data_IF_015236680550
#
_entry.id   IF_015236680550
#
_cell.length_a   1.000
_cell.length_b   1.000
_cell.length_c   1.000
_cell.angle_alpha   90.00
_cell.angle_beta   90.00
_cell.angle_gamma   90.00
#
_symmetry.space_group_name_H-M   'P 1'
#
loop_
_entity.id
_entity.type
_entity.pdbx_description
1 polymer ?
#
# COMPACT_ATOMS: atom_id res chain seq x y z
N UNK A 1 0.91 19.69 14.79
CA UNK A 1 0.75 19.13 15.99
C UNK A 1 -0.54 17.17 14.99
N UNK A 2 -0.05 16.33 14.46
CA UNK A 2 -0.47 15.17 13.97
C UNK A 2 -1.17 14.55 15.01
N UNK A 3 -2.47 14.54 15.02
CA UNK A 3 -3.30 13.20 15.81
C UNK A 3 -3.10 12.35 15.60
N UNK A 4 -2.53 11.27 15.84
CA UNK A 4 -2.43 10.38 15.84
C UNK A 4 -3.73 9.19 15.48
N UNK A 5 -3.93 9.00 14.45
CA UNK A 5 -5.23 8.10 13.82
C UNK A 5 -4.86 7.17 14.65
N UNK A 6 -5.93 6.69 15.81
CA UNK A 6 -6.26 5.67 16.38
C UNK A 6 -5.62 4.21 15.29
N UNK A 7 -5.39 3.19 16.16
CA UNK A 7 -5.14 2.09 14.99
C UNK A 7 -7.26 1.68 14.39
N UNK A 8 -7.17 2.02 13.21
CA UNK A 8 -8.46 1.57 12.86
C UNK A 8 -8.83 0.18 12.77
N UNK A 9 -9.21 -0.77 13.83
CA UNK A 9 -10.06 -2.28 13.98
C UNK A 9 -10.27 -2.43 12.70
N UNK A 10 -9.50 -2.87 11.88
CA UNK A 10 -9.61 -4.07 10.90
C UNK A 10 -11.01 -4.93 11.08
N UNK A 11 -11.95 -5.05 10.19
CA UNK A 11 -13.10 -5.90 10.95
C UNK A 11 -13.15 -6.76 9.79
N UNK A 12 -13.09 -8.37 10.20
CA UNK A 12 -13.17 -9.40 8.99
C UNK A 12 -12.11 -10.11 8.37
N UNK A 13 -10.99 -9.24 9.05
CA UNK A 13 -9.79 -9.49 8.09
C UNK A 13 -8.32 -10.35 8.75
N UNK A 14 -8.95 -11.21 9.88
CA UNK A 14 -8.15 -11.75 10.63
C UNK A 14 -7.16 -12.80 10.28
N UNK A 15 -7.51 -13.47 8.96
CA UNK A 15 -7.14 -13.93 7.85
C UNK A 15 -5.65 -13.44 7.17
N UNK A 16 -6.13 -12.40 6.90
CA UNK A 16 -5.26 -11.79 5.74
C UNK A 16 -4.21 -10.81 7.01
N UNK A 17 -4.31 -10.47 7.68
CA UNK A 17 -3.66 -9.91 9.25
C UNK A 17 -2.52 -10.74 9.25
N UNK A 18 -3.17 -11.68 9.36
CA UNK A 18 -2.42 -13.41 9.71
C UNK A 18 -1.38 -13.28 8.82
N UNK A 19 -2.04 -13.44 7.25
CA UNK A 19 -1.15 -13.86 6.54
C UNK A 19 0.05 -12.76 6.46
N UNK A 20 0.09 -11.47 6.49
CA UNK A 20 1.00 -10.47 6.20
C UNK A 20 1.75 -10.00 7.60
N UNK A 21 1.35 -10.35 8.28
CA UNK A 21 1.96 -10.85 10.36
C UNK A 21 3.25 -12.14 9.58
N UNK A 22 2.50 -12.92 9.31
CA UNK A 22 3.72 -14.27 8.92
C UNK A 22 4.92 -13.26 8.00
N UNK A 23 4.52 -13.02 6.99
CA UNK A 23 5.64 -12.13 6.00
C UNK A 23 6.22 -11.25 6.66
N UNK A 24 5.56 -10.29 7.90
CA UNK A 24 6.60 -9.52 7.99
C UNK A 24 7.03 -10.46 9.73
N UNK A 25 6.87 -11.34 9.97
CA UNK A 25 7.84 -12.18 11.10
C UNK A 25 8.94 -12.99 10.57
N UNK A 26 8.80 -13.06 9.37
CA UNK A 26 9.98 -14.18 8.41
C UNK A 26 10.99 -13.47 7.54
N UNK A 27 11.03 -12.13 7.82
CA UNK A 27 11.51 -10.75 7.36
C UNK A 27 12.95 -11.15 7.11
N UNK A 28 13.25 -11.38 8.66
CA UNK A 28 14.57 -11.05 9.42
C UNK A 28 15.26 -12.44 8.48
N UNK A 29 15.02 -13.44 8.03
CA UNK A 29 15.30 -14.65 7.48
C UNK A 29 14.63 -14.95 5.94
N UNK A 30 14.35 -14.28 5.39
CA UNK A 30 14.07 -14.70 3.68
C UNK A 30 13.31 -13.42 3.64
N UNK A 31 13.62 -12.92 2.11
CA UNK A 31 12.90 -11.50 1.52
C UNK A 31 11.08 -12.08 1.07
N UNK A 32 10.69 -11.25 0.96
CA UNK A 32 9.36 -11.44 0.45
C UNK A 32 8.48 -10.34 -0.49
N UNK A 33 7.54 -10.58 -1.33
CA UNK A 33 6.97 -9.91 -1.93
C UNK A 33 5.37 -9.93 -2.30
N UNK A 34 4.60 -9.24 -1.84
CA UNK A 34 2.99 -9.48 -2.10
C UNK A 34 2.26 -8.77 -2.88
N UNK A 35 1.40 -8.57 -3.42
CA UNK A 35 -0.04 -7.77 -4.45
C UNK A 35 -1.15 -8.02 -3.71
N UNK A 36 -1.39 -6.88 -2.71
CA UNK A 36 -2.90 -6.97 -2.24
C UNK A 36 -4.03 -6.59 -3.16
N UNK A 37 -4.61 -7.43 -3.72
CA UNK A 37 -5.38 -6.66 -4.76
C UNK A 37 -7.02 -6.87 -4.53
N UNK A 38 -7.96 -5.73 -5.01
CA UNK A 38 -9.49 -6.14 -4.89
C UNK A 38 -9.96 -4.72 -5.34
N UNK A 39 -11.23 -4.03 -5.42
CA UNK A 39 -12.12 -3.58 -6.00
C UNK A 39 -11.63 -2.34 -4.82
N UNK A 40 -12.18 -0.91 -5.57
CA UNK A 40 -11.86 0.17 -4.72
C UNK A 40 -12.72 0.18 -3.47
N UNK A 41 -12.49 1.00 -2.11
CA UNK A 41 -12.70 0.61 -1.15
C UNK A 41 -12.99 -0.43 0.01
N UNK A 42 -12.47 -1.79 -0.76
CA UNK A 42 -12.29 -3.04 -0.22
C UNK A 42 -11.26 -3.05 1.44
N UNK A 43 -10.80 -1.99 1.53
CA UNK A 43 -10.11 -2.02 2.41
C UNK A 43 -8.43 -2.71 1.86
N UNK A 44 -7.78 -2.15 1.24
CA UNK A 44 -6.94 -2.97 0.86
C UNK A 44 -5.47 -1.68 1.54
N UNK A 45 -5.61 -0.27 1.46
CA UNK A 45 -5.00 0.22 2.41
C UNK A 45 -4.73 0.77 3.59
N UNK A 46 -6.19 0.19 4.03
CA UNK A 46 -6.19 -0.47 5.72
C UNK A 46 -5.23 -1.35 5.93
N UNK A 47 -5.38 -2.47 5.50
CA UNK A 47 -4.53 -3.62 5.74
C UNK A 47 -3.26 -3.35 5.88
N UNK A 48 -2.61 -2.91 4.55
CA UNK A 48 -1.45 -2.45 3.94
C UNK A 48 -0.92 -1.07 5.15
N UNK A 49 -1.58 0.08 5.76
CA UNK A 49 -1.21 0.40 7.12
C UNK A 49 -1.29 -0.03 8.55
N UNK A 50 -2.04 -0.80 8.47
CA UNK A 50 -2.14 -1.92 9.50
C UNK A 50 -0.86 -2.82 9.87
N UNK A 51 -0.20 -3.51 8.29
CA UNK A 51 0.90 -3.98 8.21
C UNK A 51 2.26 -3.33 8.76
N UNK A 52 2.37 -1.73 8.21
CA UNK A 52 2.88 -1.00 8.14
C UNK A 52 3.12 -0.81 10.07
N UNK A 53 1.99 -0.64 10.39
CA UNK A 53 1.98 -0.26 12.02
C UNK A 53 2.73 -1.69 12.75
N UNK A 54 2.39 -2.66 12.59
CA UNK A 54 2.99 -4.11 13.02
C UNK A 54 4.14 -4.35 12.65
N UNK A 55 5.02 -3.99 11.32
CA UNK A 55 6.42 -3.84 10.96
C UNK A 55 7.15 -2.76 12.16
N UNK A 56 6.43 -1.73 12.10
CA UNK A 56 7.37 -0.54 13.16
C UNK A 56 7.16 -0.97 14.40
N UNK A 57 6.27 -1.77 15.08
CA UNK A 57 6.52 -1.98 16.46
C UNK A 57 7.51 -3.39 17.03
N UNK A 58 7.70 -4.15 15.45
CA UNK A 58 8.90 -4.56 15.59
C UNK A 58 10.46 -4.35 15.05
N UNK A 59 10.18 -2.68 15.07
CA UNK A 59 11.17 -2.23 14.96
C UNK A 59 12.12 -2.50 13.47
N UNK A 60 10.72 -2.86 12.63
CA UNK A 60 11.81 -2.72 11.14
C UNK A 60 11.55 -1.08 10.21
N UNK A 61 12.29 -0.70 9.32
CA UNK A 61 12.02 0.62 8.97
C UNK A 61 11.25 0.03 8.12
N UNK A 62 10.17 1.34 8.21
CA UNK A 62 8.53 1.18 7.20
C UNK A 62 9.15 2.47 5.74
N UNK A 63 9.31 1.95 4.72
CA UNK A 63 9.05 3.35 3.17
C UNK A 63 8.05 2.64 2.71
N UNK A 64 6.91 4.37 2.49
CA UNK A 64 6.17 3.89 2.07
C UNK A 64 5.55 5.17 0.70
N UNK A 65 5.22 4.64 -0.48
CA UNK A 65 5.06 5.48 -1.46
C UNK A 65 3.05 5.04 -1.74
N UNK A 66 2.78 6.35 -2.07
CA UNK A 66 1.28 6.05 -2.88
C UNK A 66 1.26 6.45 -4.20
N UNK A 67 0.46 5.85 -5.17
CA UNK A 67 0.18 6.30 -6.16
C UNK A 67 -1.01 7.45 -6.17
N UNK A 68 -0.63 8.60 -7.52
CA UNK A 68 -1.42 9.24 -7.63
C UNK A 68 -2.07 9.82 -9.16
N UNK A 69 -2.66 9.69 -9.09
CA UNK A 69 -3.41 9.76 -10.59
C UNK A 69 -2.65 11.07 -11.65
N UNK A 70 -2.42 12.13 -10.58
CA UNK A 70 -2.10 13.60 -11.54
C UNK A 70 -0.52 13.42 -11.62
N UNK A 71 -0.19 12.08 -11.21
CA UNK A 71 1.55 12.36 -11.16
C UNK A 71 1.86 11.17 -11.71
N UNK A 72 1.39 10.10 -12.39
CA UNK A 72 1.63 9.25 -13.29
C UNK A 72 3.10 9.46 -14.47
N UNK A 73 2.68 10.92 -14.55
CA UNK A 73 3.34 11.18 -15.75
C UNK A 73 5.13 11.74 -15.19
N UNK A 74 5.09 11.70 -14.23
CA UNK A 74 6.41 12.14 -13.67
C UNK A 74 7.07 11.26 -13.24
N UNK A 75 8.54 11.26 -13.94
CA UNK A 75 8.79 10.04 -14.18
C UNK A 75 10.01 9.63 -12.50
N UNK A 76 9.94 8.59 -11.67
CA UNK A 76 10.51 8.11 -10.71
C UNK A 76 10.19 9.11 -9.52
N UNK A 77 8.97 9.90 -9.39
CA UNK A 77 8.64 10.65 -8.40
C UNK A 77 8.01 9.63 -7.67
N UNK A 78 7.09 8.62 -7.46
CA UNK A 78 6.88 7.76 -6.30
C UNK A 78 8.29 7.01 -5.83
N UNK A 79 9.20 7.02 -6.49
CA UNK A 79 10.57 6.10 -6.10
C UNK A 79 10.86 6.78 -5.25
N UNK A 80 11.27 8.28 -5.91
CA UNK A 80 12.11 9.08 -4.91
C UNK A 80 11.27 9.38 -3.77
N UNK A 81 9.77 9.55 -3.34
CA UNK A 81 9.53 9.65 -2.32
C UNK A 81 9.95 8.41 -1.23
N UNK A 82 9.51 7.15 -1.65
CA UNK A 82 9.69 6.34 -1.18
C UNK A 82 11.36 5.96 -0.02
N UNK A 83 11.66 6.44 -1.47
CA UNK A 83 13.92 6.06 -1.05
C UNK A 83 14.23 7.34 0.07
N UNK A 84 13.59 8.69 0.03
CA UNK A 84 13.56 10.10 0.88
C UNK A 84 14.26 9.23 1.89
N UNK A 85 14.18 8.23 3.07
CA UNK A 85 14.56 8.66 4.45
C UNK A 85 15.71 7.54 4.46
N UNK A 86 16.33 7.19 2.78
CA UNK A 86 17.42 6.25 2.81
C UNK A 86 18.47 7.00 2.03
N UNK A 87 17.79 7.82 1.23
CA UNK A 87 18.86 8.97 0.55
C UNK A 87 20.39 9.05 0.83
N UNK A 88 20.59 9.57 2.27
CA UNK A 88 21.53 9.49 3.04
C UNK A 88 22.87 8.50 2.41
N UNK A 89 22.45 6.92 2.22
CA UNK A 89 23.28 5.80 2.10
C UNK A 89 23.63 6.13 0.20
N UNK A 90 23.14 7.28 -0.35
CA UNK A 90 23.78 6.97 -1.67
C UNK A 90 25.05 6.92 -2.14
N UNK A 91 25.48 7.27 -1.23
CA UNK A 91 27.38 7.74 -0.91
C UNK A 91 27.99 6.26 -0.65
N UNK A 92 27.68 5.46 -0.14
CA UNK A 92 27.78 3.93 -0.05
C UNK A 92 27.46 3.04 -1.46
N UNK A 93 26.91 3.32 -2.22
CA UNK A 93 26.59 2.92 -3.66
C UNK A 93 27.51 3.36 -5.12
N UNK A 94 27.99 2.30 -5.68
CA UNK A 94 28.80 2.62 -6.20
C UNK A 94 28.89 3.39 -7.42
N UNK A 95 29.88 4.14 -8.27
CA UNK A 95 29.85 5.03 -9.27
C UNK A 95 28.71 5.05 -9.99
N UNK A 96 28.59 4.00 -10.75
CA UNK A 96 27.85 3.76 -11.83
C UNK A 96 26.36 3.97 -11.02
N UNK A 97 25.76 3.20 -10.03
CA UNK A 97 24.24 2.87 -9.54
C UNK A 97 24.29 4.24 -8.79
N UNK A 98 24.91 5.10 -8.53
CA UNK A 98 24.98 6.18 -7.85
C UNK A 98 24.52 7.63 -9.35
N UNK A 99 25.17 7.10 -10.09
CA UNK A 99 25.09 8.33 -11.45
C UNK A 99 24.14 8.03 -11.77
N UNK A 100 23.11 6.71 -11.75
CA UNK A 100 21.94 6.65 -12.67
C UNK A 100 21.30 7.21 -11.85
N UNK A 101 20.74 6.76 -10.48
CA UNK A 101 20.23 7.28 -9.24
C UNK A 101 20.24 8.72 -9.40
N UNK A 102 21.16 9.28 -9.33
CA UNK A 102 21.18 10.94 -9.09
C UNK A 102 20.48 11.35 -10.83
N UNK A 103 20.60 10.71 -11.74
CA UNK A 103 20.00 11.53 -13.02
C UNK A 103 18.60 10.70 -13.31
N UNK A 104 18.41 9.76 -12.31
CA UNK A 104 16.66 9.18 -12.36
C UNK A 104 15.96 10.72 -11.26
N UNK A 105 16.18 11.10 -10.25
CA UNK A 105 16.03 11.97 -9.24
C UNK A 105 16.48 13.74 -9.70
N UNK A 106 16.85 14.09 -11.30
CA UNK A 106 16.80 15.09 -11.88
C UNK A 106 18.44 15.80 -10.98
N UNK A 107 18.96 15.19 -10.32
CA UNK A 107 20.22 15.72 -9.62
C UNK A 107 21.21 16.06 -10.03
N UNK A 108 21.74 15.19 -11.35
CA UNK A 108 23.23 15.51 -12.36
C UNK A 108 21.88 16.49 -13.33
N UNK A 109 22.99 17.20 -14.32
CA UNK A 109 22.75 17.23 -16.07
C UNK A 109 22.37 15.98 -17.15
N UNK A 110 23.02 14.23 -16.38
CA UNK A 110 22.90 13.32 -17.25
C UNK A 110 21.25 13.22 -18.11
N UNK A 111 21.46 12.82 -19.48
CA UNK A 111 20.59 12.90 -20.04
C UNK A 111 19.82 11.30 -20.21
N UNK A 112 20.29 10.67 -19.40
CA UNK A 112 19.20 8.79 -19.81
C UNK A 112 19.80 8.48 -18.45
N UNK A 113 18.66 7.92 -17.58
CA UNK A 113 18.89 6.99 -16.70
C UNK A 113 18.58 5.65 -17.36
N UNK A 114 19.12 4.41 -17.15
CA UNK A 114 19.18 3.60 -17.43
C UNK A 114 18.48 2.22 -16.46
N UNK A 115 17.43 2.53 -16.81
CA UNK A 115 16.36 1.60 -15.35
C UNK A 115 17.05 0.72 -14.88
N UNK A 116 17.80 0.04 -15.27
CA UNK A 116 18.51 -1.58 -14.96
C UNK A 116 19.23 -0.93 -13.88
N UNK A 117 20.15 -0.26 -14.07
CA UNK A 117 21.26 0.14 -13.00
C UNK A 117 20.33 1.42 -12.03
N UNK A 118 19.11 1.79 -12.26
CA UNK A 118 18.22 2.57 -11.05
C UNK A 118 17.85 1.51 -10.17
N UNK A 119 17.23 0.40 -11.00
CA UNK A 119 17.14 -0.77 -10.27
C UNK A 119 18.27 -1.42 -9.18
N UNK A 120 19.54 -1.86 -9.98
CA UNK A 120 20.28 -2.38 -9.07
C UNK A 120 20.52 -1.37 -8.22
N UNK A 121 20.90 0.37 -8.19
CA UNK A 121 21.05 1.16 -7.25
C UNK A 121 20.08 0.87 -5.96
N UNK A 122 18.89 0.95 -6.09
CA UNK A 122 17.59 0.77 -5.33
C UNK A 122 17.19 -0.34 -4.69
N UNK A 123 18.16 -2.00 -4.99
CA UNK A 123 18.09 -2.96 -4.19
C UNK A 123 19.17 -2.12 -3.32
N UNK A 124 20.54 -1.83 -3.74
CA UNK A 124 21.41 -2.11 -2.99
C UNK A 124 21.22 -0.72 -1.74
N UNK A 125 20.53 0.13 -1.85
CA UNK A 125 20.37 1.20 -1.12
C UNK A 125 19.51 1.05 -0.24
N UNK A 126 18.35 -0.21 -0.51
CA UNK A 126 17.19 -0.60 0.51
C UNK A 126 17.92 -1.80 1.45
N UNK A 127 18.94 -2.66 0.47
CA UNK A 127 19.41 -3.60 1.28
C UNK A 127 20.26 -3.46 2.93
N UNK A 128 21.40 -2.08 1.82
CA UNK A 128 22.40 -1.46 3.43
C UNK A 128 21.39 -1.05 4.10
N UNK A 129 20.42 -0.72 4.03
CA UNK A 129 19.65 -0.31 4.72
C UNK A 129 19.11 -1.50 5.75
N UNK A 130 18.92 -2.56 5.22
CA UNK A 130 17.75 -3.19 5.82
C UNK A 130 19.00 -4.48 7.17
N UNK A 131 20.81 -4.14 6.58
CA UNK A 131 21.41 -4.54 7.15
C UNK A 131 21.32 -4.18 8.52
N UNK A 132 20.85 -2.59 8.92
CA UNK A 132 20.75 -2.23 10.35
C UNK A 132 19.19 -2.74 11.10
N UNK A 133 18.20 -3.17 10.30
CA UNK A 133 16.97 -3.90 10.96
C UNK A 133 16.28 -3.62 9.48
N UNK A 134 15.22 -4.55 9.52
CA UNK A 134 14.57 -5.22 8.15
C UNK A 134 13.77 -4.05 7.88
N UNK A 135 13.73 -4.40 5.92
CA UNK A 135 12.66 -3.37 5.70
C UNK A 135 11.36 -3.78 5.23
N UNK A 136 10.48 -3.00 5.60
CA UNK A 136 9.06 -3.11 4.84
C UNK A 136 8.83 -2.03 4.15
N UNK A 137 8.47 -2.39 2.74
CA UNK A 137 8.21 -1.43 1.93
C UNK A 137 6.19 -1.34 1.41
N UNK A 138 5.99 -0.67 1.81
CA UNK A 138 4.49 0.05 0.81
C UNK A 138 4.38 0.70 -0.28
N UNK A 139 4.14 0.20 -1.23
CA UNK A 139 3.60 0.87 -2.75
C UNK A 139 2.21 0.62 -2.46
N UNK A 140 1.07 1.22 -2.48
CA UNK A 140 0.04 1.77 -1.83
C UNK A 140 -0.74 2.20 -3.22
N UNK A 141 -1.77 2.19 -3.40
CA UNK A 141 -2.58 2.76 -5.21
C UNK A 141 -1.45 2.17 -6.32
N UNK A 142 -0.89 1.05 -6.73
CA UNK A 142 -0.11 0.73 -7.80
C UNK A 142 0.05 0.96 -8.86
N UNK A 143 -1.59 0.79 -9.05
CA UNK A 143 -1.88 1.34 -10.71
C UNK A 143 -1.89 2.68 -10.57
N UNK A 144 -1.87 3.44 -9.87
CA UNK A 144 -0.97 5.37 -10.30
C UNK A 144 -0.15 5.69 -9.90
N UNK A 145 1.29 4.84 -9.75
CA UNK A 145 2.70 5.02 -9.89
C UNK A 145 3.39 5.14 -11.10
N UNK A 146 3.90 6.09 -11.58
CA UNK A 146 4.54 6.26 -12.30
C UNK A 146 5.31 4.89 -12.72
N UNK A 147 5.19 5.07 -14.21
CA UNK A 147 6.28 3.54 -14.91
C UNK A 147 7.64 2.82 -14.63
N UNK A 148 8.02 4.24 -14.35
CA UNK A 148 9.74 3.90 -13.95
C UNK A 148 9.77 3.43 -12.46
N UNK A 149 9.07 4.02 -11.44
CA UNK A 149 8.56 3.84 -10.44
C UNK A 149 8.43 2.21 -10.13
N UNK A 150 7.02 2.05 -10.87
CA UNK A 150 6.43 0.48 -10.77
C UNK A 150 7.46 -0.67 -11.12
N UNK A 151 7.94 -0.33 -12.44
CA UNK A 151 9.16 -1.50 -13.08
C UNK A 151 10.22 -1.44 -12.23
N UNK A 152 10.53 -0.32 -11.37
CA UNK A 152 12.21 -0.75 -10.87
C UNK A 152 11.56 -1.11 -9.68
N UNK A 153 10.32 -0.95 -8.62
CA UNK A 153 9.74 -1.09 -7.49
C UNK A 153 9.63 -3.33 -7.93
N UNK A 154 8.82 -3.48 -9.29
CA UNK A 154 8.66 -4.69 -9.61
C UNK A 154 10.07 -5.78 -9.67
N UNK A 155 11.51 -4.85 -10.25
CA UNK A 155 12.35 -5.55 -10.35
C UNK A 155 13.28 -5.81 -9.08
N UNK A 156 12.59 -4.81 -8.06
CA UNK A 156 13.43 -4.99 -6.73
C UNK A 156 12.77 -5.92 -6.08
N UNK A 157 11.69 -6.34 -6.06
CA UNK A 157 10.72 -7.43 -5.67
C UNK A 157 10.95 -8.83 -6.24
N UNK A 158 11.52 -9.07 -7.34
CA UNK A 158 11.82 -10.54 -7.62
C UNK A 158 13.29 -10.60 -7.05
N UNK A 159 13.77 -9.94 -6.65
CA UNK A 159 15.48 -10.25 -6.36
C UNK A 159 15.76 -9.88 -4.87
N UNK A 160 14.65 -9.68 -3.92
CA UNK A 160 14.97 -9.82 -2.37
C UNK A 160 14.84 -11.07 -1.38
N UNK A 161 15.14 -12.04 -2.28
CA UNK A 161 14.75 -13.51 -1.35
C UNK A 161 15.59 -13.48 -0.63
N UNK A 162 17.19 -13.49 -0.56
CA UNK A 162 18.14 -12.92 0.51
C UNK A 162 18.02 -12.57 1.40
N UNK A 163 17.77 -11.19 1.02
CA UNK A 163 17.11 -9.72 1.77
C UNK A 163 16.14 -9.54 2.82
N UNK A 164 16.29 -9.25 3.98
CA UNK A 164 15.56 -8.93 5.21
C UNK A 164 14.84 -7.73 4.89
N UNK A 165 13.69 -8.09 3.90
CA UNK A 165 13.34 -6.94 2.57
C UNK A 165 12.05 -7.79 2.70
N UNK A 166 10.41 -7.06 2.56
CA UNK A 166 9.09 -7.14 2.84
C UNK A 166 8.68 -6.28 1.49
N UNK A 167 8.19 -6.57 0.48
CA UNK A 167 7.56 -5.28 -0.34
C UNK A 167 6.08 -5.48 -0.28
N UNK A 168 5.39 -4.95 0.06
CA UNK A 168 3.70 -5.40 -0.47
C UNK A 168 3.17 -3.73 -1.40
N UNK A 169 2.69 -3.95 -2.34
CA UNK A 169 1.99 -3.53 -3.27
C UNK A 169 0.25 -3.69 -3.43
N UNK A 170 -0.25 -2.27 -2.99
CA UNK A 170 -2.02 -2.32 -3.23
C UNK A 170 -2.05 -2.00 -4.45
N UNK A 171 -3.38 -3.13 -5.18
CA UNK A 171 -3.67 -3.02 -6.69
C UNK A 171 -5.25 -2.67 -6.54
N UNK A 172 -5.57 -1.86 -7.29
CA UNK A 172 -7.23 -1.85 -7.62
C UNK A 172 -7.71 -3.03 -9.23
N UNK A 173 -8.82 -3.72 -8.62
CA UNK A 173 -9.15 -4.58 -9.40
C UNK A 173 -9.43 -3.80 -11.06
N UNK A 174 -9.47 -4.20 -12.44
CA UNK A 174 -9.88 -3.59 -13.67
C UNK A 174 -9.34 -2.36 -14.10
N UNK A 175 -7.72 -2.45 -13.77
CA UNK A 175 -7.13 -0.95 -14.27
C UNK A 175 -5.85 -2.04 -14.59
N UNK A 176 -5.20 -1.30 -15.74
CA UNK A 176 -4.09 -1.67 -15.96
C UNK A 176 -3.12 -1.49 -14.99
N UNK A 177 -1.75 -2.10 -14.66
CA UNK A 177 -0.61 -1.42 -14.17
C UNK A 177 0.38 -2.14 -14.30
N UNK A 178 1.75 -2.02 -14.15
CA UNK A 178 3.02 -2.70 -14.46
C UNK A 178 3.32 -3.49 -13.58
N UNK A 179 2.41 -3.94 -12.22
CA UNK A 179 2.51 -5.33 -11.52
C UNK A 179 2.09 -6.67 -12.00
N UNK A 180 0.88 -6.54 -13.07
CA UNK A 180 0.73 -7.48 -13.51
C UNK A 180 1.71 -8.45 -14.44
N UNK A 181 1.43 -9.91 -14.36
CA UNK A 181 2.29 -10.59 -14.87
C UNK A 181 3.90 -10.53 -14.60
N UNK A 182 4.02 -9.91 -12.93
CA UNK A 182 5.33 -9.94 -12.40
C UNK A 182 6.11 -11.01 -11.86
N UNK A 183 5.09 -12.10 -11.71
CA UNK A 183 4.53 -13.26 -11.29
C UNK A 183 5.12 -13.13 -9.33
N UNK A 184 4.82 -12.04 -8.83
CA UNK A 184 4.55 -11.49 -7.21
C UNK A 184 2.93 -12.52 -6.54
N UNK A 185 3.44 -12.82 -5.49
CA UNK A 185 2.27 -14.15 -5.10
C UNK A 185 1.05 -12.24 -4.69
N UNK A 186 -0.09 -13.14 -5.05
CA UNK A 186 -1.78 -12.16 -4.79
C UNK A 186 -2.30 -12.78 -3.38
N UNK A 187 -2.82 -11.86 -2.54
CA UNK A 187 -3.86 -11.48 -1.65
C UNK A 187 -4.60 -11.17 -1.59
N UNK A 188 -5.62 -11.30 -2.77
CA UNK A 188 -7.26 -11.11 -2.80
C UNK A 188 -8.30 -10.59 -2.11
N UNK A 189 -8.96 -9.29 -1.64
CA UNK A 189 -9.25 -9.02 -0.73
C UNK A 189 -11.31 -8.77 -1.26
N UNK A 190 -11.98 -9.75 -1.22
CA UNK A 190 -13.31 -9.61 -1.28
C UNK A 190 -14.10 -8.91 -0.09
N UNK A 191 -15.32 -8.52 -0.15
CA UNK A 191 -16.32 -7.81 0.70
C UNK A 191 -16.15 -8.32 1.79
N UNK A 192 -16.34 -8.02 2.52
CA UNK A 192 -16.98 -8.43 3.91
C UNK A 192 -17.90 -9.35 4.30
N UNK A 193 -17.76 -10.27 5.23
CA UNK A 193 -18.89 -11.56 5.30
C UNK A 193 -20.14 -10.25 6.26
N UNK A 194 -21.13 -11.40 5.67
CA UNK A 194 -22.55 -10.36 7.14
C UNK A 194 -22.13 -10.15 7.89
N UNK A 195 -21.29 -10.43 8.97
CA UNK A 195 -21.46 -10.48 10.07
C UNK A 195 -19.97 -9.70 10.61
N UNK A 196 -19.20 -9.20 9.86
CA UNK A 196 -18.15 -8.39 10.18
C UNK A 196 -18.80 -7.10 9.21
N UNK A 197 -20.00 -7.02 8.44
CA UNK A 197 -20.13 -5.87 8.00
C UNK A 197 -21.38 -5.49 8.77
N UNK A 198 -22.24 -5.88 9.62
CA UNK A 198 -22.62 -5.73 10.59
C UNK A 198 -21.92 -5.02 11.80
N UNK A 199 -20.58 -5.85 12.29
CA UNK A 199 -19.78 -5.15 13.36
C UNK A 199 -19.39 -4.19 12.79
N UNK A 200 -18.85 -3.81 11.45
CA UNK A 200 -17.90 -2.53 11.25
C UNK A 200 -19.49 -1.55 10.81
N UNK A 201 -20.86 -1.69 10.72
CA UNK A 201 -21.73 -0.48 10.61
C UNK A 201 -22.14 0.04 11.76
N UNK A 202 -22.21 -1.69 12.91
CA UNK A 202 -22.36 -0.66 14.41
C UNK A 202 -21.62 0.35 15.21
N UNK A 203 -20.41 -0.15 14.79
CA UNK A 203 -18.89 0.48 15.10
C UNK A 203 -19.00 1.98 14.93
N UNK A 204 -19.55 2.34 13.80
CA UNK A 204 -19.49 3.45 12.72
C UNK A 204 -20.60 4.20 13.12
N UNK A 205 -21.77 3.84 12.99
CA UNK A 205 -22.84 4.61 13.00
C UNK A 205 -23.85 3.96 13.92
N UNK A 206 -23.65 3.82 15.53
CA UNK A 206 -24.68 3.70 16.35
C UNK A 206 -26.26 4.24 16.60
N UNK A 207 -27.04 3.60 16.52
CA UNK A 207 -28.58 3.69 16.32
C UNK A 207 -29.13 4.18 15.37
N UNK A 208 -29.11 3.43 14.19
CA UNK A 208 -29.38 3.72 12.69
C UNK A 208 -30.88 2.59 13.16
N UNK A 209 -31.75 3.27 12.53
CA UNK A 209 -33.07 2.29 12.22
C UNK A 209 -32.98 0.91 11.65
N UNK A 210 -33.30 -0.37 11.98
CA UNK A 210 -33.32 -1.51 11.38
C UNK A 210 -33.85 -1.39 10.00
N UNK A 211 -34.70 -0.12 9.60
CA UNK A 211 -35.07 -0.39 7.91
C UNK A 211 -33.56 0.31 7.09
N UNK A 212 -33.09 1.36 7.47
CA UNK A 212 -32.17 1.90 7.50
C UNK A 212 -30.78 0.85 7.49
N UNK A 213 -30.19 0.50 8.31
CA UNK A 213 -29.30 -0.85 8.53
C UNK A 213 -29.68 -2.06 7.25
N UNK A 214 -30.75 -2.29 7.04
CA UNK A 214 -30.76 -3.59 6.29
C UNK A 214 -30.62 -2.65 4.49
N UNK A 215 -31.16 -1.69 4.05
CA UNK A 215 -30.34 -1.36 2.99
C UNK A 215 -29.29 -1.25 2.79
N UNK A 216 -28.52 -0.38 4.10
CA UNK A 216 -27.08 -0.10 3.82
C UNK A 216 -25.88 -1.68 3.49
N UNK A 217 -26.65 -2.12 4.30
CA UNK A 217 -25.96 -3.77 4.19
C UNK A 217 -26.52 -4.68 2.76
N UNK A 218 -27.31 -4.08 2.02
CA UNK A 218 -27.71 -4.74 0.95
C UNK A 218 -27.21 -3.83 -0.11
N UNK A 219 -26.74 -2.89 -0.39
CA UNK A 219 -26.40 -1.74 -1.56
C UNK A 219 -24.93 -1.79 -1.05
N UNK A 220 -24.25 -1.81 0.51
CA UNK A 220 -23.04 -1.88 -0.12
C UNK A 220 -21.85 -3.39 -0.21
N UNK A 221 -23.14 -4.70 0.22
CA UNK A 221 -22.49 -5.68 -0.56
C UNK A 221 -21.10 -6.02 0.01
N UNK A 222 -21.30 -5.84 1.26
CA UNK A 222 -19.52 -6.08 2.21
C UNK A 222 -18.79 -5.34 1.67
N UNK A 223 -18.91 -4.24 1.29
CA UNK A 223 -17.64 -3.12 0.48
C UNK A 223 -17.71 -2.12 1.83
N UNK A 224 -16.36 -2.21 2.68
CA UNK A 224 -16.08 -1.58 3.77
C UNK A 224 -16.22 0.00 3.80
N UNK A 225 -15.79 0.70 2.48
CA UNK A 225 -16.15 2.14 2.26
C UNK A 225 -17.47 2.79 2.08
N UNK A 226 -18.25 1.62 1.66
CA UNK A 226 -19.78 2.07 1.30
C UNK A 226 -20.53 2.03 2.66
N UNK A 227 -19.99 0.75 3.16
CA UNK A 227 -21.05 0.64 5.05
C UNK A 227 -20.47 1.99 5.51
N UNK A 228 -19.64 2.76 5.44
CA UNK A 228 -19.10 3.86 5.94
C UNK A 228 -19.83 5.08 5.45
N UNK A 229 -19.68 5.05 3.92
CA UNK A 229 -20.20 6.22 3.51
C UNK A 229 -21.97 6.14 3.53
N UNK A 230 -22.65 5.50 3.05
CA UNK A 230 -23.81 5.08 2.38
C UNK A 230 -24.98 5.92 4.24
N UNK A 231 -24.59 5.27 5.11
CA UNK A 231 -25.50 5.87 6.38
C UNK A 231 -25.33 7.19 5.98
N UNK A 232 -24.72 8.48 5.88
CA UNK A 232 -24.70 9.47 5.49
C UNK A 232 -25.34 10.13 4.92
N UNK A 233 -25.41 9.71 3.17
CA UNK A 233 -25.82 9.85 2.39
C UNK A 233 -27.96 9.53 2.26
N UNK A 234 -28.13 8.47 3.12
CA UNK A 234 -29.97 8.34 3.32
C UNK A 234 -29.63 8.92 4.27
N UNK A 235 -28.94 9.52 5.03
CA UNK A 235 -29.73 10.47 5.87
C UNK A 235 -29.96 11.62 5.80
N UNK A 236 -29.27 12.19 4.97
CA UNK A 236 -29.33 13.50 4.29
C UNK A 236 -30.48 13.38 3.38
N UNK A 237 -31.25 12.42 2.69
CA UNK A 237 -32.66 12.07 1.89
C UNK A 237 -33.69 12.05 2.86
N UNK A 238 -33.80 11.13 3.97
CA UNK A 238 -34.45 11.11 4.44
C UNK A 238 -35.31 12.60 5.38
N UNK A 239 -34.11 13.42 5.54
CA UNK A 239 -34.28 14.85 6.44
C UNK A 239 -34.83 15.96 5.46
N UNK A 240 -34.64 15.89 3.84
CA UNK A 240 -35.15 16.47 2.66
C UNK A 240 -36.55 16.13 2.17
N UNK A 241 -36.89 14.95 2.65
CA UNK A 241 -38.35 13.97 2.23
C UNK A 241 -39.05 14.64 3.84
N UNK A 242 -38.71 15.15 4.66
CA UNK A 242 -39.54 15.25 5.93
C UNK A 242 -39.77 17.05 6.28
N UNK A 243 -39.70 17.37 5.45
CA UNK A 243 -40.39 19.42 5.26
C UNK A 243 -41.20 19.07 4.27
N UNK A 244 -42.62 19.60 5.15
CA UNK A 244 -43.64 20.03 4.17
C UNK A 244 -43.23 21.45 3.34
#
# INVERSE_FOLDING_TARGET
MAQGKSATRLFGREREIAFVQDLINRAGSAGSALVVRGEAGVGKSSLLAEAASRARERGMLVLTTAGAQSETHLPFAALHQLLRPVLGGMSGLEPMQRAALSSAFGLTDSVASNLFMVGLAVLELIAEAATRSPVFVVADEAQWLDPSSCVTLAFVARRIEAEPIVIAFGVRDGLDNHIDGTGIPELRLGGLDGESSKALLEANTPGLSAQVRTLVLDYAEGNPLALLELPSALDADVTHVATP
#
